data_IF_185221047298
#
_entry.id   IF_185221047298
#
_cell.length_a   1.000
_cell.length_b   1.000
_cell.length_c   1.000
_cell.angle_alpha   90.00
_cell.angle_beta   90.00
_cell.angle_gamma   90.00
#
_symmetry.space_group_name_H-M   'P 1'
#
loop_
_entity.id
_entity.type
_entity.pdbx_description
1 polymer ?
#
# COMPACT_ATOMS: atom_id res chain seq x y z
N UNK A 1 -7.07 2.77 24.03
CA UNK A 1 -6.33 3.76 24.35
C UNK A 1 -4.68 3.44 24.15
N UNK A 2 -4.29 5.26 23.58
CA UNK A 2 -2.94 5.31 23.35
C UNK A 2 -1.93 5.13 24.33
N UNK A 3 -0.83 4.26 24.53
CA UNK A 3 0.42 4.41 25.65
C UNK A 3 0.84 5.86 25.58
N UNK A 4 1.20 6.09 26.53
CA UNK A 4 2.55 7.35 26.13
C UNK A 4 3.50 6.65 25.96
N UNK A 5 3.85 5.43 25.23
CA UNK A 5 4.97 5.08 24.73
C UNK A 5 4.59 5.69 23.16
N UNK A 6 3.64 5.05 22.41
CA UNK A 6 3.09 5.35 21.04
C UNK A 6 2.85 6.48 21.10
N UNK A 7 2.72 7.46 21.88
CA UNK A 7 2.29 9.36 22.03
C UNK A 7 4.09 9.59 21.75
N UNK A 8 4.98 9.34 22.72
CA UNK A 8 6.77 9.19 22.42
C UNK A 8 6.97 9.26 20.72
N UNK A 9 6.76 7.76 20.30
CA UNK A 9 7.14 7.51 18.93
C UNK A 9 6.80 7.88 18.18
N UNK A 10 5.61 8.40 17.94
CA UNK A 10 5.00 8.63 16.90
C UNK A 10 5.21 10.37 16.82
N UNK A 11 5.70 11.23 17.81
CA UNK A 11 6.07 12.56 17.63
C UNK A 11 7.89 12.72 17.65
N UNK A 12 8.50 11.50 17.50
CA UNK A 12 9.95 11.92 16.83
C UNK A 12 10.20 11.88 15.77
N UNK A 13 11.37 13.15 15.28
CA UNK A 13 11.17 13.53 13.70
C UNK A 13 12.42 11.64 13.59
N UNK A 14 11.99 11.28 12.02
CA UNK A 14 12.08 10.35 11.63
C UNK A 14 12.52 10.31 9.99
N UNK A 15 13.67 9.46 9.46
CA UNK A 15 13.86 9.77 8.60
C UNK A 15 14.17 7.89 8.06
N UNK A 16 13.17 7.70 7.00
CA UNK A 16 13.04 6.01 6.54
C UNK A 16 13.54 6.10 5.54
N UNK A 17 14.86 4.99 5.31
CA UNK A 17 15.63 5.47 4.24
C UNK A 17 15.69 4.10 3.58
N UNK A 18 14.65 2.71 3.78
CA UNK A 18 14.10 1.76 3.40
C UNK A 18 12.69 1.64 2.99
N UNK A 19 11.92 1.88 1.88
CA UNK A 19 11.07 1.88 1.89
C UNK A 19 10.71 1.55 -0.31
N UNK A 20 9.67 0.50 -0.28
CA UNK A 20 9.38 0.23 -1.79
C UNK A 20 7.87 1.33 -1.63
N UNK A 21 7.99 2.57 -2.53
CA UNK A 21 6.99 3.16 -2.70
C UNK A 21 5.29 2.00 -3.22
N UNK A 22 5.58 1.11 -4.20
CA UNK A 22 4.65 0.13 -4.54
C UNK A 22 3.91 -0.48 -3.52
N UNK A 23 4.92 -0.78 -2.34
CA UNK A 23 4.61 -1.01 -0.99
C UNK A 23 3.83 -0.65 -0.13
N UNK A 24 3.76 0.62 -0.40
CA UNK A 24 2.82 1.25 0.16
C UNK A 24 1.19 1.63 -0.71
N UNK A 25 1.07 0.88 -1.72
CA UNK A 25 -0.11 0.76 -2.55
C UNK A 25 -1.25 0.15 -1.55
N UNK A 26 -2.43 0.85 -0.81
CA UNK A 26 -3.47 -0.04 0.15
C UNK A 26 -4.07 -0.61 -0.72
N UNK A 27 -4.82 -1.24 -0.21
CA UNK A 27 -6.27 -2.19 -0.96
C UNK A 27 -7.41 -1.23 -1.79
N UNK A 28 -7.59 -0.69 -0.99
CA UNK A 28 -8.37 0.97 -1.62
C UNK A 28 -7.86 1.74 -3.03
N UNK A 29 -6.47 1.55 -2.87
CA UNK A 29 -6.36 2.30 -4.01
C UNK A 29 -5.69 1.27 -5.17
N UNK A 30 -5.66 0.39 -4.90
CA UNK A 30 -5.02 -0.85 -5.67
C UNK A 30 -6.70 -1.27 -6.35
N UNK A 31 -7.70 -1.44 -5.82
CA UNK A 31 -9.10 -1.72 -6.16
C UNK A 31 -9.30 -0.62 -6.96
N UNK A 32 -9.28 0.53 -6.77
CA UNK A 32 -9.90 1.98 -7.06
C UNK A 32 -8.98 1.93 -8.69
N UNK A 33 -7.58 1.71 -8.83
CA UNK A 33 -6.75 1.87 -9.82
C UNK A 33 -7.08 0.91 -10.55
N UNK A 34 -7.35 -0.31 -9.98
CA UNK A 34 -7.70 -1.40 -10.96
C UNK A 34 -9.36 -1.40 -11.76
N UNK A 35 -9.70 -0.67 -11.10
CA UNK A 35 -11.44 -0.25 -11.98
C UNK A 35 -11.02 0.64 -12.81
N UNK A 36 -10.30 1.58 -12.44
CA UNK A 36 -10.37 2.80 -13.50
C UNK A 36 -9.62 1.92 -14.90
N UNK A 37 -8.65 1.73 -14.46
CA UNK A 37 -7.72 1.17 -15.61
C UNK A 37 -8.38 -0.25 -16.45
N UNK A 38 -9.27 -1.29 -16.07
CA UNK A 38 -9.49 -2.04 -16.36
C UNK A 38 -9.22 -3.07 -16.49
N UNK A 39 -7.63 -3.49 -14.84
CA UNK A 39 -7.16 -4.56 -14.85
C UNK A 39 -8.12 -5.60 -13.91
N UNK A 40 -8.48 -6.79 -14.25
CA UNK A 40 -8.99 -7.54 -13.88
C UNK A 40 -8.06 -8.41 -12.40
N UNK A 41 -8.20 -7.88 -11.14
CA UNK A 41 -7.81 -8.78 -9.99
C UNK A 41 -9.09 -9.85 -9.46
N UNK A 42 -8.16 -11.31 -8.90
CA UNK A 42 -9.03 -11.84 -8.46
C UNK A 42 -9.70 -11.72 -7.18
N UNK A 43 -9.42 -10.25 -6.90
CA UNK A 43 -10.34 -9.99 -5.04
C UNK A 43 -11.65 -8.93 -5.79
N UNK A 44 -12.61 -9.32 -5.11
CA UNK A 44 -14.15 -8.65 -5.30
C UNK A 44 -13.96 -7.27 -3.95
N UNK A 45 -13.54 -7.51 -3.11
CA UNK A 45 -13.22 -6.07 -2.34
C UNK A 45 -12.02 -6.56 -1.42
N UNK A 46 -12.23 -5.36 -0.86
CA UNK A 46 -11.07 -4.68 0.54
C UNK A 46 -10.53 -5.75 1.22
N UNK A 47 -12.26 -6.59 1.48
CA UNK A 47 -11.58 -7.42 2.67
C UNK A 47 -10.82 -8.73 1.91
N UNK A 48 -11.07 -8.83 0.59
CA UNK A 48 -10.50 -9.91 0.22
C UNK A 48 -9.26 -9.84 0.02
N UNK A 49 -8.86 -8.78 -0.88
CA UNK A 49 -7.48 -8.52 -0.72
C UNK A 49 -6.22 -8.19 0.74
N UNK A 50 -7.08 -7.76 1.65
CA UNK A 50 -6.45 -8.02 3.03
C UNK A 50 -6.18 -9.20 3.57
N UNK A 51 -7.08 -10.14 3.20
CA UNK A 51 -7.47 -11.79 3.96
C UNK A 51 -5.68 -12.61 2.18
N UNK A 52 -5.74 -11.38 1.50
CA UNK A 52 -4.27 -11.90 0.80
C UNK A 52 -3.08 -11.63 1.49
N UNK A 53 -3.21 -10.87 2.29
CA UNK A 53 -1.68 -10.58 3.00
C UNK A 53 -1.65 -11.38 3.76
N UNK A 54 -1.30 -12.58 3.61
CA UNK A 54 -0.86 -13.45 4.62
C UNK A 54 0.74 -14.50 3.81
N UNK A 55 1.47 -14.13 3.97
CA UNK A 55 2.47 -14.52 3.50
C UNK A 55 3.26 -15.86 3.96
N UNK A 56 3.87 -16.68 3.19
CA UNK A 56 4.45 -17.86 3.55
C UNK A 56 6.10 -17.56 3.56
N UNK A 57 6.11 -16.76 2.50
CA UNK A 57 7.56 -16.66 1.89
C UNK A 57 7.74 -15.00 1.34
N UNK A 58 8.99 -14.77 0.97
CA UNK A 58 9.05 -13.50 0.32
C UNK A 58 8.52 -13.76 -0.93
N UNK A 59 8.26 -14.96 -1.75
CA UNK A 59 7.81 -15.06 -3.04
C UNK A 59 6.40 -14.81 -2.90
N UNK A 60 5.95 -15.56 -2.18
CA UNK A 60 4.25 -14.97 -2.05
C UNK A 60 4.06 -14.20 -1.61
N UNK A 61 4.65 -13.14 -1.11
CA UNK A 61 4.87 -11.54 -1.01
C UNK A 61 4.73 -10.65 -2.56
N UNK A 62 5.65 -10.87 -3.11
CA UNK A 62 6.38 -10.33 -4.25
C UNK A 62 5.48 -11.00 -5.56
N UNK A 63 4.17 -12.04 -5.27
CA UNK A 63 3.70 -12.63 -6.39
C UNK A 63 2.23 -11.36 -5.92
N UNK A 64 2.16 -11.29 -4.64
CA UNK A 64 0.63 -10.34 -4.77
C UNK A 64 1.35 -8.71 -4.49
N UNK A 65 2.74 -8.71 -4.71
CA UNK A 65 3.18 -7.17 -4.75
C UNK A 65 3.03 -6.87 -6.48
N UNK A 66 3.21 -7.90 -7.27
CA UNK A 66 3.61 -7.28 -8.35
C UNK A 66 1.92 -7.38 -9.12
N UNK A 67 1.27 -8.01 -8.76
CA UNK A 67 -0.39 -8.10 -8.77
C UNK A 67 -1.17 -6.86 -8.70
N UNK A 68 -0.83 -6.03 -7.11
CA UNK A 68 -0.65 -4.88 -6.78
C UNK A 68 -0.48 -3.98 -8.07
N UNK A 69 0.96 -3.95 -8.11
CA UNK A 69 1.50 -3.05 -9.11
C UNK A 69 0.73 -2.82 -10.63
N UNK A 70 0.52 -3.91 -11.13
CA UNK A 70 -0.62 -4.10 -12.53
C UNK A 70 -1.65 -3.31 -12.42
N UNK A 71 -2.08 -2.82 -11.29
CA UNK A 71 -3.27 -1.48 -11.10
C UNK A 71 -2.58 -0.50 -11.90
N UNK A 72 -1.71 0.00 -10.79
CA UNK A 72 -0.97 1.47 -12.05
C UNK A 72 -0.85 1.79 -13.17
N UNK A 73 -0.93 2.56 -14.05
CA UNK A 73 -1.20 2.29 -15.63
C UNK A 73 -0.62 3.25 -15.77
N UNK A 74 -0.96 5.08 -15.52
CA UNK A 74 -0.39 6.24 -15.99
C UNK A 74 -0.01 7.21 -14.67
N UNK A 75 0.44 8.32 -14.98
CA UNK A 75 0.88 9.34 -14.28
C UNK A 75 0.60 9.62 -13.08
N UNK A 76 -1.30 9.40 -13.40
CA UNK A 76 -2.15 9.97 -11.81
C UNK A 76 -1.93 8.42 -10.99
N UNK A 77 -1.87 7.93 -11.69
CA UNK A 77 -1.78 6.02 -10.30
C UNK A 77 -0.39 6.36 -9.66
N UNK A 78 0.22 6.83 -10.12
CA UNK A 78 1.82 6.88 -9.58
C UNK A 78 1.72 8.06 -8.85
N UNK A 79 1.13 9.30 -8.95
CA UNK A 79 1.06 10.42 -8.23
C UNK A 79 0.12 9.67 -7.45
N UNK A 80 -0.85 9.49 -7.33
CA UNK A 80 -2.00 9.37 -6.04
C UNK A 80 -1.25 8.04 -4.76
N UNK A 81 -0.25 7.21 -5.83
CA UNK A 81 0.47 6.33 -4.24
C UNK A 81 1.39 6.90 -4.02
N UNK A 82 2.42 8.08 -4.58
CA UNK A 82 3.33 8.45 -3.95
C UNK A 82 2.42 9.38 -2.84
N UNK A 83 1.87 10.28 -3.46
CA UNK A 83 0.83 11.23 -2.48
C UNK A 83 0.32 10.88 -1.69
N UNK A 84 -0.29 9.54 -1.55
CA UNK A 84 -0.93 9.17 -0.33
C UNK A 84 0.20 8.65 0.95
N UNK A 85 1.61 8.29 0.28
CA UNK A 85 2.27 8.19 1.36
C UNK A 85 3.24 9.03 1.92
N UNK A 86 3.67 10.32 1.16
CA UNK A 86 4.01 11.29 1.69
C UNK A 86 3.22 11.95 2.64
N UNK A 87 1.92 12.21 2.85
CA UNK A 87 0.87 12.22 3.51
C UNK A 87 0.81 11.70 4.69
N UNK A 88 0.99 10.37 4.52
CA UNK A 88 0.93 8.99 5.69
C UNK A 88 2.44 9.85 6.88
N UNK A 89 3.71 9.72 5.48
CA UNK A 89 4.90 10.07 6.37
C UNK A 89 4.93 11.43 7.12
N UNK A 90 4.68 12.25 6.83
CA UNK A 90 4.16 13.66 7.83
C UNK A 90 3.07 13.51 8.65
N UNK A 91 2.23 12.29 9.18
CA UNK A 91 1.07 12.39 10.26
C UNK A 91 1.58 12.17 11.71
#
# INVERSE_FOLDING_TARGET
>A
MVTKLEELISKLPKAELHLHLEGTLEPEIMLEKAKKNGIKLPYKSIEDVKNAYKFKDLQSFLDLYYLGVSSLVDEQDFYDLAYAYFKKAAS
#
